data_IF_084292664856
#
_entry.id   IF_084292664856
#
_cell.length_a   1.000
_cell.length_b   1.000
_cell.length_c   1.000
_cell.angle_alpha   90.00
_cell.angle_beta   90.00
_cell.angle_gamma   90.00
#
_symmetry.space_group_name_H-M   'P 1'
#
loop_
_entity.id
_entity.type
_entity.pdbx_description
1 polymer ?
#
# COMPACT_ATOMS: atom_id res chain seq x y z
N UNK A 1 -10.17 4.48 -8.04
CA UNK A 1 -9.95 4.70 -7.45
C UNK A 1 -10.78 4.04 -6.22
N UNK A 2 -11.73 5.09 -5.54
CA UNK A 2 -12.56 4.71 -4.09
C UNK A 2 -12.94 2.88 -4.22
N UNK A 3 -13.64 1.99 -5.74
CA UNK A 3 -13.40 0.83 -5.10
C UNK A 3 -12.32 0.01 -5.03
N UNK A 4 -10.96 0.34 -5.34
CA UNK A 4 -9.77 -0.13 -4.88
C UNK A 4 -9.80 0.27 -3.36
N UNK A 5 -9.80 1.40 -2.87
CA UNK A 5 -9.58 1.97 -1.79
C UNK A 5 -9.94 1.14 -0.71
N UNK A 6 -11.66 0.95 -0.95
CA UNK A 6 -12.45 0.38 0.16
C UNK A 6 -12.48 -1.04 0.30
N UNK A 7 -11.76 -1.89 -0.72
CA UNK A 7 -10.88 -2.91 -0.56
C UNK A 7 -10.12 -3.03 0.53
N UNK A 8 -8.66 -2.22 0.43
CA UNK A 8 -7.60 -2.00 1.26
C UNK A 8 -8.09 -1.72 2.97
N UNK A 9 -8.94 -0.53 2.38
CA UNK A 9 -8.92 0.03 3.93
C UNK A 9 -10.34 -1.05 4.93
N UNK A 10 -10.90 -2.08 4.50
CA UNK A 10 -11.28 -3.03 4.84
C UNK A 10 -10.28 -4.16 6.14
N UNK A 11 -9.43 -4.38 4.88
CA UNK A 11 -8.59 -5.51 5.75
C UNK A 11 -7.54 -4.36 6.57
N UNK A 12 -7.04 -3.51 6.17
CA UNK A 12 -6.87 -2.27 7.78
C UNK A 12 -7.58 -2.26 8.72
N UNK A 13 -8.91 -2.54 8.78
CA UNK A 13 -9.40 -2.06 9.28
C UNK A 13 -9.79 -3.63 10.18
N UNK A 14 -9.53 -4.01 9.72
CA UNK A 14 -9.40 -6.07 10.49
C UNK A 14 -8.11 -6.13 11.45
N UNK A 15 -7.26 -5.63 10.65
CA UNK A 15 -5.71 -5.88 11.61
C UNK A 15 -5.44 -5.22 12.86
N UNK A 16 -5.96 -3.47 12.44
CA UNK A 16 -5.62 -2.67 13.56
C UNK A 16 -7.51 -2.09 14.46
N UNK A 17 -7.54 -2.70 15.44
CA UNK A 17 -8.04 -2.63 16.50
C UNK A 17 -8.41 -0.79 17.27
N UNK A 18 -9.83 -0.30 17.69
CA UNK A 18 -9.37 0.87 18.26
C UNK A 18 -8.14 0.72 19.96
N UNK A 19 -7.94 1.56 20.05
CA UNK A 19 -7.07 1.14 20.95
C UNK A 19 -5.37 0.74 20.83
N UNK A 20 -4.98 0.19 19.75
CA UNK A 20 -3.69 0.14 19.00
C UNK A 20 -2.86 0.92 18.69
N UNK A 21 -2.03 1.44 18.43
CA UNK A 21 -0.94 1.83 18.01
C UNK A 21 0.09 1.50 16.59
N UNK A 22 -0.39 2.18 15.92
CA UNK A 22 0.30 1.94 14.25
C UNK A 22 1.13 2.55 13.66
N UNK A 23 1.95 2.32 13.16
CA UNK A 23 2.88 2.61 12.43
C UNK A 23 2.89 3.29 11.23
N UNK A 24 2.16 3.81 10.83
CA UNK A 24 2.02 4.28 8.74
C UNK A 24 3.52 4.87 8.17
N UNK A 25 3.95 4.26 7.14
CA UNK A 25 4.82 4.52 6.34
C UNK A 25 4.50 5.15 4.80
N UNK A 26 5.10 5.92 4.65
CA UNK A 26 4.45 6.78 3.24
C UNK A 26 2.90 7.15 3.06
N UNK A 27 2.83 7.79 4.15
CA UNK A 27 0.77 7.64 4.37
C UNK A 27 0.62 9.50 3.19
N UNK A 28 1.41 9.69 2.85
CA UNK A 28 1.25 10.72 1.50
C UNK A 28 0.31 11.88 2.67
N UNK A 29 -0.66 12.33 1.85
CA UNK A 29 -1.60 13.20 2.52
C UNK A 29 -2.61 12.67 3.27
N UNK A 30 -2.15 11.39 4.16
CA UNK A 30 -2.78 11.23 5.76
C UNK A 30 -4.14 10.48 5.34
N UNK A 31 -4.60 10.14 4.25
CA UNK A 31 -6.20 9.41 4.11
C UNK A 31 -6.48 8.13 5.24
N UNK A 32 -5.28 7.18 4.97
CA UNK A 32 -5.45 5.91 5.77
C UNK A 32 -5.21 6.49 7.18
N UNK A 33 -4.32 7.45 7.55
CA UNK A 33 -3.91 7.23 8.92
C UNK A 33 -5.44 8.07 9.45
N UNK A 34 -6.38 9.13 8.89
CA UNK A 34 -7.20 10.05 9.45
C UNK A 34 -8.35 8.82 9.77
N UNK A 35 -8.45 8.15 8.37
CA UNK A 35 -9.57 6.81 8.70
C UNK A 35 -9.54 6.07 9.92
N UNK A 36 -8.06 5.62 10.27
CA UNK A 36 -8.00 5.05 11.46
C UNK A 36 -8.04 5.82 12.79
N UNK A 37 -7.17 6.95 12.85
CA UNK A 37 -7.42 7.67 14.02
C UNK A 37 -8.88 7.93 14.07
N UNK A 38 -9.96 8.31 13.49
CA UNK A 38 -11.60 8.25 13.43
C UNK A 38 -11.89 7.30 14.16
N UNK A 39 -11.81 6.02 14.02
CA UNK A 39 -12.00 4.90 14.49
C UNK A 39 -11.33 4.61 16.09
N UNK A 40 -10.41 5.72 16.52
CA UNK A 40 -9.39 5.23 17.90
C UNK A 40 -8.51 4.54 17.68
N UNK A 41 -7.95 4.60 16.58
CA UNK A 41 -6.56 3.62 16.58
C UNK A 41 -5.32 5.58 16.79
N UNK A 42 -4.16 5.10 17.63
CA UNK A 42 -3.19 6.08 17.72
C UNK A 42 -2.66 5.58 16.31
N UNK A 43 -1.87 6.80 15.90
CA UNK A 43 -1.49 6.18 14.44
C UNK A 43 -0.17 7.51 14.49
N UNK A 44 1.07 7.02 14.53
CA UNK A 44 2.27 7.63 14.04
C UNK A 44 2.60 7.70 12.41
N UNK A 45 2.38 8.70 11.88
CA UNK A 45 2.50 8.55 10.15
C UNK A 45 3.57 9.03 9.56
N UNK A 46 4.40 8.69 8.65
CA UNK A 46 5.45 9.18 8.38
C UNK A 46 5.22 9.00 6.62
N UNK A 47 5.79 10.03 6.35
CA UNK A 47 6.21 10.36 4.45
C UNK A 47 7.59 11.35 4.60
N UNK A 48 8.12 11.08 3.11
CA UNK A 48 9.72 11.61 3.15
C UNK A 48 9.10 12.84 2.26
N UNK A 49 8.13 13.31 2.00
CA UNK A 49 7.77 14.27 1.26
C UNK A 49 6.72 15.44 2.51
N UNK A 50 7.89 16.74 2.44
CA UNK A 50 7.47 17.27 3.50
C UNK A 50 5.92 18.33 2.92
N UNK A 51 6.06 18.64 1.97
CA UNK A 51 4.72 18.80 0.90
C UNK A 51 3.42 17.71 1.42
N UNK A 52 3.96 16.73 1.15
CA UNK A 52 2.68 15.33 1.87
C UNK A 52 2.38 15.33 2.90
N UNK A 53 3.30 15.74 4.32
CA UNK A 53 3.05 15.60 5.74
C UNK A 53 2.29 17.32 5.94
N UNK A 54 2.36 18.48 5.24
CA UNK A 54 2.26 19.51 5.15
C UNK A 54 0.22 19.65 4.93
N UNK A 55 0.18 18.47 3.61
CA UNK A 55 -1.60 18.56 3.57
C UNK A 55 -2.11 17.94 4.19
N UNK A 56 -1.20 16.79 5.03
CA UNK A 56 -1.90 15.57 5.85
C UNK A 56 -2.16 16.50 7.45
N UNK A 57 -1.39 17.23 7.81
CA UNK A 57 -1.65 18.57 8.79
C UNK A 57 -2.37 19.24 9.07
N UNK A 58 -2.50 20.13 7.57
CA UNK A 58 -3.57 20.93 6.95
C UNK A 58 -4.82 19.60 7.61
N UNK A 59 -5.35 18.46 7.23
CA UNK A 59 -6.40 17.90 6.85
C UNK A 59 -6.53 17.79 8.62
N UNK A 60 -5.60 17.28 9.16
CA UNK A 60 -5.41 16.84 10.34
C UNK A 60 -6.16 18.34 11.40
N UNK A 61 -6.31 19.22 10.89
CA UNK A 61 -6.24 20.65 12.04
C UNK A 61 -7.91 20.81 11.48
N UNK A 62 -8.87 20.60 10.86
CA UNK A 62 -9.78 20.85 10.14
C UNK A 62 -10.63 19.54 10.49
N UNK A 63 -10.07 18.47 11.88
CA UNK A 63 -10.85 17.87 12.16
C UNK A 63 -11.65 18.25 13.63
N UNK A 64 -13.48 17.84 13.82
CA UNK A 64 -13.87 18.22 14.82
C UNK A 64 -13.51 17.68 16.21
N UNK A 65 -12.87 16.94 16.06
CA UNK A 65 -12.11 16.22 17.20
C UNK A 65 -10.62 15.91 17.67
N UNK A 66 -10.07 16.21 18.56
CA UNK A 66 -8.85 15.62 18.69
C UNK A 66 -8.64 14.19 18.74
N UNK A 67 -7.60 13.73 17.56
CA UNK A 67 -7.37 12.20 17.01
C UNK A 67 -6.01 12.19 17.70
N UNK A 68 -5.56 10.61 18.39
CA UNK A 68 -4.57 10.94 18.57
C UNK A 68 -3.68 10.10 17.14
N UNK A 69 -3.16 11.00 16.81
CA UNK A 69 -2.76 10.99 15.43
C UNK A 69 -1.29 12.06 14.81
N UNK A 70 -0.42 11.76 14.68
CA UNK A 70 0.36 12.72 14.28
C UNK A 70 1.14 12.40 13.21
N UNK A 71 1.39 13.40 12.13
CA UNK A 71 2.19 13.42 10.64
C UNK A 71 3.57 14.35 10.86
N UNK A 72 4.76 13.60 10.94
CA UNK A 72 6.01 13.65 10.15
C UNK A 72 6.86 13.57 9.12
N UNK A 73 7.75 14.38 8.96
CA UNK A 73 8.90 13.68 8.03
C UNK A 73 9.93 12.69 8.34
N UNK A 74 9.50 11.62 7.67
CA UNK A 74 10.57 10.72 7.75
C UNK A 74 10.90 10.21 6.63
N UNK A 75 11.87 9.19 6.07
CA UNK A 75 12.54 8.54 4.57
C UNK A 75 12.63 7.01 5.67
N UNK A 76 12.32 6.18 4.34
CA UNK A 76 11.95 5.18 4.75
C UNK A 76 13.77 4.50 5.69
N UNK A 77 14.34 4.92 4.58
CA UNK A 77 15.68 4.83 5.21
C UNK A 77 16.64 5.10 6.78
N UNK A 78 15.30 6.12 7.15
CA UNK A 78 15.68 6.53 8.96
C UNK A 78 15.19 6.03 9.68
N UNK A 79 14.30 4.83 9.15
CA UNK A 79 12.99 4.07 10.34
C UNK A 79 14.51 3.48 11.75
N UNK A 80 15.41 3.47 11.56
CA UNK A 80 16.17 3.69 12.35
C UNK A 80 16.16 4.23 13.53
N UNK A 81 16.13 5.36 13.38
CA UNK A 81 15.67 7.04 14.27
C UNK A 81 14.32 6.77 15.14
N UNK A 82 13.25 5.91 15.07
CA UNK A 82 12.10 5.91 15.73
C UNK A 82 12.75 4.73 16.45
N UNK A 83 12.09 5.18 17.96
CA UNK A 83 11.77 4.52 19.12
C UNK A 83 11.08 3.97 19.39
N UNK A 84 10.57 2.91 20.48
CA UNK A 84 9.34 2.05 21.13
C UNK A 84 9.13 1.08 19.90
N UNK A 85 7.92 0.56 20.36
CA UNK A 85 7.43 -0.34 19.62
C UNK A 85 5.35 -0.57 19.85
N UNK A 86 5.11 -0.47 18.31
CA UNK A 86 3.94 -0.64 17.30
C UNK A 86 3.49 -2.10 17.47
N UNK A 87 2.28 -1.61 17.63
CA UNK A 87 1.03 -3.12 17.88
C UNK A 87 0.77 -3.44 16.23
N UNK A 88 1.35 -2.65 15.26
CA UNK A 88 1.37 -3.01 14.10
C UNK A 88 2.25 -1.83 13.11
N UNK A 89 2.09 -2.23 11.54
CA UNK A 89 2.66 -1.17 10.65
C UNK A 89 1.77 -1.17 9.56
N UNK A 90 2.02 -0.08 8.95
CA UNK A 90 1.28 0.05 7.62
C UNK A 90 1.95 0.81 5.98
N UNK A 91 1.83 0.43 5.31
CA UNK A 91 2.27 0.95 3.76
C UNK A 91 1.72 0.78 2.80
N UNK A 92 0.40 1.79 2.39
CA UNK A 92 -0.14 1.65 1.62
C UNK A 92 -0.55 2.16 0.16
N UNK A 93 -0.61 2.16 -0.82
CA UNK A 93 -0.67 2.38 -2.29
C UNK A 93 0.60 2.64 -2.94
N UNK A 94 0.84 1.40 -2.91
CA UNK A 94 2.98 1.51 -3.49
C UNK A 94 3.68 2.70 -2.79
N UNK A 95 3.52 2.94 -1.77
CA UNK A 95 4.64 4.32 -1.00
C UNK A 95 5.61 3.61 -0.92
N UNK A 96 6.07 2.18 -0.16
CA UNK A 96 7.04 1.02 0.00
C UNK A 96 8.01 0.66 -1.78
N UNK A 97 7.06 0.83 -2.64
CA UNK A 97 7.45 0.54 -4.02
C UNK A 97 8.50 1.48 -4.70
N UNK A 98 8.51 3.07 -3.97
CA UNK A 98 9.80 3.87 -4.49
C UNK A 98 10.85 4.16 -3.57
N UNK A 99 11.18 2.77 -2.53
CA UNK A 99 12.04 2.94 -1.96
C UNK A 99 13.58 1.49 -2.10
N UNK A 100 14.12 1.66 -1.98
CA UNK A 100 15.24 0.75 -2.62
C UNK A 100 15.92 -0.10 -1.81
N UNK A 101 16.33 -0.08 -0.52
CA UNK A 101 16.45 -0.62 0.75
C UNK A 101 15.42 -1.58 1.36
N UNK A 102 14.43 -2.73 0.73
CA UNK A 102 13.49 -3.45 1.20
C UNK A 102 14.59 -4.00 2.47
N UNK A 103 15.03 -4.67 2.36
CA UNK A 103 15.66 -5.60 3.97
C UNK A 103 16.02 -4.81 4.73
N UNK A 104 16.85 -3.44 4.84
CA UNK A 104 17.09 -2.64 5.67
C UNK A 104 15.71 -2.26 6.35
N UNK A 105 14.54 -2.03 5.55
CA UNK A 105 12.85 -1.67 6.04
C UNK A 105 12.63 -2.86 6.80
N UNK A 106 12.97 -4.03 6.32
CA UNK A 106 11.92 -5.30 7.12
C UNK A 106 12.62 -5.44 8.48
N UNK A 107 14.17 -5.33 8.48
CA UNK A 107 15.03 -5.22 9.55
C UNK A 107 14.31 -4.35 10.79
N UNK A 108 14.20 -2.67 10.00
CA UNK A 108 13.63 -1.96 11.06
C UNK A 108 12.48 -2.46 11.25
N UNK A 109 11.29 -2.69 10.61
CA UNK A 109 10.02 -2.77 10.83
C UNK A 109 9.92 -4.15 11.92
N UNK A 110 10.63 -5.05 11.79
CA UNK A 110 11.01 -6.29 12.62
C UNK A 110 11.08 -5.82 14.30
N UNK A 111 12.12 -4.78 13.96
CA UNK A 111 12.59 -3.98 15.94
C UNK A 111 11.28 -3.48 16.10
N UNK A 112 10.08 -2.65 15.02
CA UNK A 112 9.92 -1.64 15.60
C UNK A 112 8.05 -2.23 15.84
N UNK A 113 7.65 -3.39 15.64
CA UNK A 113 6.14 -3.80 15.54
C UNK A 113 6.28 -4.95 16.36
N UNK A 114 4.99 -4.98 17.50
CA UNK A 114 5.15 -5.87 18.53
C UNK A 114 5.23 -7.66 17.42
N UNK A 115 5.28 -8.45 18.50
CA UNK A 115 5.37 -10.35 18.05
C UNK A 115 3.60 -10.19 17.97
N UNK A 116 3.50 -10.88 17.40
CA UNK A 116 2.20 -10.94 17.14
C UNK A 116 1.30 -9.93 16.44
N UNK A 117 1.99 -8.29 16.32
CA UNK A 117 1.54 -7.72 15.61
C UNK A 117 1.69 -7.52 13.93
N UNK A 118 0.71 -7.13 13.38
CA UNK A 118 0.18 -7.09 11.89
C UNK A 118 1.17 -5.91 11.16
N UNK A 119 1.56 -6.49 10.17
CA UNK A 119 2.55 -5.51 9.27
C UNK A 119 1.58 -5.79 7.68
N UNK A 120 0.66 -4.54 7.28
CA UNK A 120 -0.46 -4.35 6.36
C UNK A 120 0.53 -3.72 5.30
N UNK A 121 0.74 -4.59 3.97
CA UNK A 121 1.63 -3.92 2.33
C UNK A 121 0.73 -3.86 1.72
N UNK A 122 0.13 -2.44 1.07
CA UNK A 122 -0.14 -2.81 -0.75
C UNK A 122 0.70 -2.09 -1.44
N UNK A 123 1.23 -3.23 -2.28
CA UNK A 123 2.27 -2.29 -2.98
C UNK A 123 2.22 -3.26 -4.83
N UNK A 124 2.87 -2.26 -5.51
CA UNK A 124 2.73 -2.49 -7.00
C UNK A 124 3.42 -3.84 -7.25
N UNK A 125 2.86 -5.09 -7.63
CA UNK A 125 3.37 -5.95 -8.08
C UNK A 125 3.91 -6.20 -9.44
N UNK A 126 4.58 -7.42 -10.24
CA UNK A 126 5.04 -7.10 -11.66
C UNK A 126 3.51 -7.38 -12.29
N UNK A 127 2.55 -7.79 -12.52
CA UNK A 127 1.49 -7.50 -13.07
C UNK A 127 0.57 -6.86 -13.42
N UNK A 128 0.15 -6.30 -14.04
CA UNK A 128 -1.04 -5.50 -13.94
C UNK A 128 -2.08 -5.74 -15.10
N UNK A 129 -2.89 -6.42 -15.05
CA UNK A 129 -3.74 -7.17 -16.24
C UNK A 129 -4.65 -5.70 -16.82
N UNK A 130 -4.63 -4.99 -16.64
CA UNK A 130 -5.20 -3.45 -17.24
C UNK A 130 -4.19 -2.50 -17.58
N UNK A 131 -2.79 -2.58 -17.15
CA UNK A 131 -2.08 -1.81 -17.62
C UNK A 131 -1.54 -2.99 -18.62
N UNK A 132 -1.56 -4.18 -18.95
CA UNK A 132 -0.61 -5.02 -19.95
C UNK A 132 -1.85 -5.03 -21.62
N UNK A 133 -3.27 -5.26 -21.06
CA UNK A 133 -4.42 -4.90 -22.07
C UNK A 133 -4.62 -3.46 -22.36
N UNK A 134 -4.60 -2.81 -21.95
CA UNK A 134 -4.44 -1.02 -22.55
C UNK A 134 -3.45 -0.54 -22.94
N UNK A 135 -2.04 -0.82 -22.64
CA UNK A 135 -0.59 -0.86 -23.45
C UNK A 135 -0.85 -1.65 -25.43
N UNK A 136 -1.20 -2.67 -24.71
CA UNK A 136 -1.47 -3.92 -26.30
C UNK A 136 -2.10 -3.08 -27.03
N UNK A 137 -3.59 -3.00 -26.41
CA UNK A 137 -4.61 -2.12 -27.09
C UNK A 137 -4.15 -1.06 -28.29
N UNK A 138 -2.49 -0.36 -27.36
CA UNK A 138 -2.27 0.64 -28.35
C UNK A 138 -0.96 0.65 -28.72
N UNK A 139 -0.29 -0.62 -28.74
CA UNK A 139 0.63 -0.86 -28.99
C UNK A 139 2.15 -0.42 -28.81
N UNK A 140 1.65 -0.50 -27.60
CA UNK A 140 2.98 0.18 -26.77
C UNK A 140 3.22 -1.50 -26.09
N UNK A 141 4.15 -2.11 -26.62
CA UNK A 141 4.65 -3.73 -26.08
C UNK A 141 5.65 -3.46 -24.89
N UNK A 142 6.61 -2.42 -25.08
CA UNK A 142 7.50 -1.93 -24.00
C UNK A 142 6.82 -1.47 -22.58
N UNK A 143 5.42 -0.63 -22.36
CA UNK A 143 5.13 -0.47 -21.57
C UNK A 143 4.12 -1.29 -20.95
N UNK A 144 3.31 -2.84 -22.05
CA UNK A 144 2.69 -3.90 -21.24
C UNK A 144 3.32 -4.59 -20.66
N UNK A 145 4.80 -4.88 -20.72
CA UNK A 145 5.79 -5.68 -19.75
C UNK A 145 6.68 -4.97 -19.01
N UNK A 146 6.29 -3.47 -18.77
CA UNK A 146 7.55 -2.51 -17.64
C UNK A 146 7.59 -3.13 -16.68
N UNK A 147 6.53 -3.72 -15.69
CA UNK A 147 6.81 -4.13 -14.45
C UNK A 147 7.11 -5.69 -14.21
N UNK A 148 7.13 -6.01 -15.62
CA UNK A 148 7.92 -7.35 -15.43
C UNK A 148 9.47 -7.55 -15.54
N UNK A 149 9.94 -6.65 -15.74
CA UNK A 149 11.63 -6.29 -15.61
C UNK A 149 11.65 -6.68 -14.18
N UNK A 150 12.96 -6.80 -13.65
CA UNK A 150 13.64 -7.03 -12.79
C UNK A 150 15.17 -5.73 -12.37
N UNK A 151 14.40 -5.58 -11.42
CA UNK A 151 15.20 -4.33 -10.92
C UNK A 151 14.24 -3.32 -10.97
N UNK A 152 15.62 -2.29 -10.83
CA UNK A 152 14.39 -0.43 -10.48
C UNK A 152 14.10 0.29 -11.99
N UNK A 153 13.08 0.66 -12.21
CA UNK A 153 12.44 1.22 -12.78
C UNK A 153 12.10 2.78 -13.09
N UNK A 154 12.33 3.67 -14.32
CA UNK A 154 12.02 5.13 -14.01
C UNK A 154 10.65 5.23 -14.07
N UNK A 155 10.05 5.75 -13.34
CA UNK A 155 8.79 5.96 -13.38
C UNK A 155 8.80 8.34 -13.40
N UNK A 156 7.67 8.51 -14.17
CA UNK A 156 7.54 10.18 -14.04
C UNK A 156 6.78 10.78 -13.85
N UNK A 157 6.47 11.19 -12.85
CA UNK A 157 4.95 11.30 -12.23
C UNK A 157 5.31 13.19 -11.88
N UNK A 158 4.21 13.95 -12.43
CA UNK A 158 4.41 15.07 -12.33
C UNK A 158 5.96 16.30 -12.75
N UNK A 159 6.21 15.70 -13.40
CA UNK A 159 8.05 16.24 -13.78
C UNK A 159 9.13 15.62 -13.21
N UNK A 160 8.31 15.24 -11.96
CA UNK A 160 10.09 13.96 -10.88
C UNK A 160 10.42 13.24 -11.70
N UNK A 161 11.20 12.41 -11.78
CA UNK A 161 11.74 10.98 -12.43
C UNK A 161 11.99 10.04 -10.74
N UNK A 162 11.21 9.37 -10.20
CA UNK A 162 11.27 8.13 -9.38
C UNK A 162 11.78 6.81 -9.43
N UNK A 163 12.58 6.16 -9.07
CA UNK A 163 12.87 5.09 -8.65
C UNK A 163 11.87 3.82 -8.27
N UNK A 164 11.05 3.55 -8.93
CA UNK A 164 10.17 2.25 -8.83
C UNK A 164 10.57 0.81 -8.84
N UNK A 165 10.39 0.14 -7.58
CA UNK A 165 11.04 -1.57 -7.67
C UNK A 165 9.56 -2.20 -7.71
N UNK A 166 9.16 -2.81 -8.57
CA UNK A 166 7.83 -3.72 -8.54
C UNK A 166 8.45 -5.33 -8.26
N UNK A 167 8.44 -5.32 -6.68
CA UNK A 167 8.96 -6.80 -6.27
C UNK A 167 7.83 -8.48 -6.90
N UNK A 168 8.08 -9.13 -6.96
CA UNK A 168 6.98 -10.56 -6.97
C UNK A 168 6.48 -10.70 -5.51
N UNK A 169 5.46 -11.48 -5.38
CA UNK A 169 5.28 -12.26 -3.84
C UNK A 169 6.39 -12.98 -3.02
N UNK A 170 6.94 -13.76 -4.00
CA UNK A 170 8.16 -14.80 -3.65
C UNK A 170 8.99 -13.93 -3.00
N UNK A 171 9.47 -12.70 -3.99
CA UNK A 171 10.83 -12.13 -3.16
C UNK A 171 10.35 -11.11 -2.04
N UNK A 172 8.93 -10.49 -1.80
CA UNK A 172 8.69 -9.89 -1.03
C UNK A 172 8.42 -10.52 0.36
N UNK A 173 7.93 -12.22 0.12
CA UNK A 173 7.60 -12.84 1.18
C UNK A 173 8.98 -13.20 1.79
N UNK A 174 10.17 -13.71 0.65
CA UNK A 174 11.46 -13.83 1.20
C UNK A 174 12.57 -12.59 2.02
N UNK A 175 12.14 -11.09 1.31
CA UNK A 175 12.62 -10.37 2.32
C UNK A 175 12.09 -10.22 4.14
N UNK A 176 10.50 -10.39 4.08
CA UNK A 176 9.70 -10.00 5.49
C UNK A 176 10.47 -11.61 6.03
N UNK A 177 10.89 -12.15 6.04
CA UNK A 177 10.85 -13.89 6.46
C UNK A 177 11.60 -13.96 7.34
N UNK A 178 12.42 -12.97 7.89
CA UNK A 178 13.20 -12.75 9.38
C UNK A 178 12.32 -13.04 10.37
N UNK A 179 11.60 -11.78 9.96
CA UNK A 179 11.13 -10.91 11.24
C UNK A 179 9.61 -11.14 11.63
N UNK A 180 8.79 -11.65 10.00
CA UNK A 180 7.36 -11.97 10.00
C UNK A 180 7.10 -13.07 8.93
N UNK A 181 5.72 -14.31 9.17
CA UNK A 181 4.99 -14.78 8.44
C UNK A 181 4.02 -13.89 7.44
N UNK A 182 4.00 -14.32 6.22
CA UNK A 182 2.94 -13.71 5.32
C UNK A 182 1.53 -14.85 5.57
N UNK A 183 0.47 -14.41 6.04
CA UNK A 183 -0.76 -14.94 6.46
C UNK A 183 -1.79 -14.85 5.68
N UNK A 184 -2.01 -13.62 4.84
CA UNK A 184 -2.99 -13.77 3.83
C UNK A 184 -2.12 -13.12 2.53
N UNK A 185 -2.97 -13.10 1.37
CA UNK A 185 -2.58 -11.82 -0.05
C UNK A 185 -3.30 -12.19 -0.82
N UNK A 186 -4.05 -10.83 -1.18
CA UNK A 186 -4.98 -10.59 -2.66
C UNK A 186 -4.43 -9.75 -3.68
N UNK A 187 -4.84 -9.88 -4.63
CA UNK A 187 -4.71 -8.77 -5.42
C UNK A 187 -6.22 -7.45 -5.40
N UNK A 188 -5.52 -5.93 -5.54
CA UNK A 188 -6.08 -4.80 -5.62
C UNK A 188 -6.17 -4.71 -6.88
N UNK A 189 -7.94 -4.25 -7.24
CA UNK A 189 -7.90 -3.74 -8.52
C UNK A 189 -7.78 -4.80 -9.72
N UNK A 190 -7.79 -6.30 -9.92
CA UNK A 190 -8.21 -7.57 -10.71
C UNK A 190 -8.82 -7.17 -11.86
N UNK A 191 -10.07 -6.86 -11.42
CA UNK A 191 -11.49 -6.45 -12.23
C UNK A 191 -12.03 -4.81 -12.27
N UNK A 192 -11.26 -4.41 -11.69
CA UNK A 192 -11.46 -2.52 -11.48
C UNK A 192 -10.21 -1.84 -12.22
N UNK A 193 -11.02 -1.47 -13.15
CA UNK A 193 -9.63 -0.38 -13.88
C UNK A 193 -8.70 0.20 -12.91
N UNK A 194 -7.30 0.77 -13.27
CA UNK A 194 -7.03 1.91 -12.84
C UNK A 194 -7.28 3.31 -12.85
N UNK A 195 -7.46 4.19 -12.38
CA UNK A 195 -8.09 5.72 -12.49
C UNK A 195 -7.75 6.07 -13.48
N UNK A 196 -6.02 6.25 -14.03
CA UNK A 196 -5.35 6.21 -15.50
C UNK A 196 -6.24 5.59 -16.99
N UNK A 197 -7.43 4.41 -16.31
CA UNK A 197 -8.22 3.76 -17.42
C UNK A 197 -9.41 3.80 -17.22
N UNK A 198 -10.08 4.76 -16.28
CA UNK A 198 -11.47 4.90 -15.86
C UNK A 198 -11.90 5.56 -16.90
N UNK A 199 -11.99 6.69 -17.35
CA UNK A 199 -12.50 7.81 -18.54
C UNK A 199 -13.22 6.43 -19.25
N UNK A 200 -12.73 5.45 -19.89
CA UNK A 200 -13.07 4.84 -20.91
C UNK A 200 -14.06 3.55 -20.31
N UNK A 201 -14.60 3.55 -18.99
CA UNK A 201 -15.05 2.69 -18.46
C UNK A 201 -15.85 3.07 -17.87
N UNK A 202 -16.22 3.94 -16.78
CA UNK A 202 -16.66 4.81 -15.56
C UNK A 202 -18.11 5.58 -16.30
N UNK A 203 -18.35 5.63 -17.85
CA UNK A 203 -19.47 6.15 -17.43
C UNK A 203 -21.36 5.58 -17.21
N UNK A 204 -20.62 4.03 -16.42
CA UNK A 204 -21.57 3.00 -15.86
C UNK A 204 -21.48 2.73 -14.25
N UNK A 205 -21.97 3.72 -13.20
CA UNK A 205 -21.77 3.21 -12.30
C UNK A 205 -22.41 1.32 -11.63
N UNK A 206 -22.93 1.18 -12.60
CA UNK A 206 -23.36 -0.44 -12.45
C UNK A 206 -22.25 -1.29 -12.79
N UNK A 207 -21.75 -1.06 -13.96
CA UNK A 207 -20.53 -2.05 -14.07
C UNK A 207 -19.60 -1.72 -13.02
N UNK A 208 -18.83 -0.62 -12.88
CA UNK A 208 -17.74 -1.07 -11.82
C UNK A 208 -18.27 -1.46 -9.98
N UNK A 209 -19.78 -1.14 -9.80
CA UNK A 209 -19.69 -1.86 -8.76
C UNK A 209 -20.10 -3.32 -9.11
N UNK A 210 -20.29 -4.09 -10.51
CA UNK A 210 -20.15 -5.22 -10.58
C UNK A 210 -18.92 -6.15 -10.62
N UNK A 211 -17.61 -5.18 -11.63
CA UNK A 211 -16.38 -5.37 -11.23
C UNK A 211 -15.83 -5.28 -10.16
N UNK A 212 -16.12 -4.77 -9.24
CA UNK A 212 -15.70 -4.33 -7.52
C UNK A 212 -16.56 -5.76 -7.00
N UNK A 213 -17.38 -5.83 -7.39
CA UNK A 213 -17.90 -7.56 -6.56
C UNK A 213 -16.85 -8.76 -7.28
N UNK A 214 -16.59 -8.76 -8.44
CA UNK A 214 -15.63 -9.71 -8.62
C UNK A 214 -14.38 -9.42 -8.41
N UNK A 215 -14.05 -8.33 -7.77
CA UNK A 215 -12.59 -8.04 -7.26
C UNK A 215 -12.85 -8.77 -6.09
N UNK A 216 -14.00 -8.74 -5.32
CA UNK A 216 -14.43 -9.06 -3.89
C UNK A 216 -14.29 -10.66 -3.59
N UNK A 217 -14.91 -11.32 -4.75
CA UNK A 217 -15.01 -12.31 -5.16
C UNK A 217 -13.84 -13.38 -5.62
N UNK A 218 -13.18 -12.98 -6.44
CA UNK A 218 -11.97 -13.91 -6.95
C UNK A 218 -10.65 -13.15 -6.88
N UNK A 219 -10.38 -11.86 -6.36
CA UNK A 219 -9.23 -11.66 -6.29
C UNK A 219 -8.49 -12.33 -5.23
N UNK A 220 -8.87 -13.17 -4.72
CA UNK A 220 -8.46 -14.24 -3.71
C UNK A 220 -7.96 -15.25 -3.68
N UNK A 221 -7.98 -15.70 -5.45
CA UNK A 221 -8.16 -17.22 -6.07
C UNK A 221 -6.40 -17.36 -6.46
N UNK A 222 -6.20 -18.29 -6.39
CA UNK A 222 -4.87 -18.67 -6.89
C UNK A 222 -4.41 -18.38 -8.52
N UNK A 223 -3.86 -17.77 -8.94
CA UNK A 223 -3.77 -17.30 -10.61
C UNK A 223 -3.99 -16.08 -11.11
N UNK A 224 -5.13 -15.59 -9.81
CA UNK A 224 -6.10 -14.23 -10.38
C UNK A 224 -5.12 -13.15 -9.80
N UNK A 225 -5.31 -13.78 -8.47
CA UNK A 225 -4.66 -12.42 -7.18
C UNK A 225 -3.62 -12.22 -7.54
N UNK A 226 -2.69 -12.65 -8.85
CA UNK A 226 -1.31 -11.60 -8.62
C UNK A 226 -1.53 -10.74 -10.15
N UNK A 227 -2.60 -10.60 -10.58
CA UNK A 227 -2.80 -9.81 -11.96
C UNK A 227 -3.50 -8.27 -11.42
N UNK A 228 -3.93 -7.97 -10.46
CA UNK A 228 -3.89 -7.13 -9.64
C UNK A 228 -3.32 -5.49 -9.96
N UNK A 229 -3.79 -4.55 -10.38
CA UNK A 229 -3.19 -3.32 -10.29
C UNK A 229 -2.18 -3.30 -8.76
N UNK A 230 -2.61 -3.30 -7.70
CA UNK A 230 -1.68 -3.70 -6.31
C UNK A 230 -2.11 -4.75 -6.25
N UNK A 231 -1.13 -5.17 -4.42
CA UNK A 231 -1.43 -6.50 -3.86
C UNK A 231 -1.14 -5.93 -2.98
N UNK A 232 -2.22 -6.52 -1.88
CA UNK A 232 -2.69 -6.43 -0.43
C UNK A 232 -1.77 -7.47 0.18
N UNK A 233 -0.69 -7.31 0.68
CA UNK A 233 -0.23 -8.29 1.74
C UNK A 233 -0.40 -8.08 3.47
N UNK A 234 -0.94 -9.74 4.03
CA UNK A 234 -0.88 -9.23 5.56
C UNK A 234 0.02 -10.16 6.12
N UNK A 235 0.91 -9.53 6.40
CA UNK A 235 2.02 -10.34 7.77
C UNK A 235 1.73 -9.90 8.97
N UNK A 236 2.19 -11.10 9.53
CA UNK A 236 1.81 -11.30 11.17
C UNK A 236 3.34 -11.22 11.79
N UNK A 237 3.92 -10.48 12.74
CA UNK A 237 5.53 -10.34 13.16
C UNK A 237 5.59 -12.10 14.08
N UNK A 238 6.75 -12.57 13.99
CA UNK A 238 6.71 -13.66 14.52
C UNK A 238 7.00 -13.36 16.29
N UNK A 239 6.76 -14.28 16.67
CA UNK A 239 7.30 -14.43 18.07
C UNK A 239 8.51 -15.05 18.17
N UNK A 240 9.50 -14.09 19.31
CA UNK A 240 10.67 -14.61 19.25
C UNK A 240 11.38 -15.94 20.22
#
# INVERSE_FOLDING_TARGET
GNAQRSQVSRQIERCFAPGSHVLELNCGTGEDALALARRGVRVSAYDASPEMVRIANNKLSCEPFCLNLQFSVLRNEHLFQLEGLFDGALSNFAGLNCSLDWSGIADQLTRLVKPGGHLVLCIMGRMCLWEMVHSLLRGRFRKAFRRSHRGPSIARIDGTSLTIIYPSISETKQLFSSGFQLCRWRGVGVFVPPSYCEPHVLGRKRMLNLLASLDSWLAHLPGVRCWGDHILLDFVRREA
#
